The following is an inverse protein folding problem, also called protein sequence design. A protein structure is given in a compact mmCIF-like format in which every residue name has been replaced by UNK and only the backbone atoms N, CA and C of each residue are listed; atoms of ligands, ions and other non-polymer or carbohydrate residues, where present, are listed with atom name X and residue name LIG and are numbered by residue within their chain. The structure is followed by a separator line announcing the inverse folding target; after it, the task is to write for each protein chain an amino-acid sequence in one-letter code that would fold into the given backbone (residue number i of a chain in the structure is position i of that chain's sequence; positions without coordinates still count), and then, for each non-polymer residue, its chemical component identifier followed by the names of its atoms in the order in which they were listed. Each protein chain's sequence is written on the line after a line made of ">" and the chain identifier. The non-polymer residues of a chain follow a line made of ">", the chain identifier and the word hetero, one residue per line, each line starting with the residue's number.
data_IF_508820977731
#
_entry.id   IF_508820977731
#
_cell.length_a   1.000
_cell.length_b   1.000
_cell.length_c   1.000
_cell.angle_alpha   90.00
_cell.angle_beta   90.00
_cell.angle_gamma   90.00
#
_symmetry.space_group_name_H-M   'P 1'
#
loop_
_entity.id
_entity.type
_entity.pdbx_description
1 polymer ?
#
# COMPACT_ATOMS: atom_id res chain seq x y z
N UNK A 1 -4.30 45.90 17.16
CA UNK A 1 -5.49 45.20 15.71
C UNK A 1 -4.34 45.39 14.81
N UNK A 2 -4.06 43.60 14.77
CA UNK A 2 -2.93 43.62 13.68
C UNK A 2 -2.70 43.78 12.69
N UNK A 3 -2.26 44.79 11.49
CA UNK A 3 -2.37 44.82 10.29
C UNK A 3 -2.28 43.56 9.62
N UNK A 4 -1.59 42.19 9.90
CA UNK A 4 -1.33 40.72 9.45
C UNK A 4 -2.28 40.09 9.53
N UNK A 5 -3.50 40.12 10.10
CA UNK A 5 -4.91 39.64 10.52
C UNK A 5 -6.19 39.58 9.75
N UNK A 6 -6.39 39.30 8.32
CA UNK A 6 -7.42 39.40 7.31
C UNK A 6 -7.46 38.88 6.35
N UNK A 7 -8.48 38.26 5.80
CA UNK A 7 -9.37 37.87 4.54
C UNK A 7 -8.29 38.52 3.31
N UNK A 8 -7.15 38.29 2.24
CA UNK A 8 -6.94 39.16 1.11
C UNK A 8 -7.80 39.55 0.47
N UNK A 9 -9.47 39.26 -0.14
CA UNK A 9 -10.21 40.04 -0.51
C UNK A 9 -10.54 41.35 0.20
N UNK A 10 -10.79 40.61 1.09
CA UNK A 10 -11.29 42.07 2.38
C UNK A 10 -10.22 43.12 2.76
N UNK A 11 -9.18 42.96 2.67
CA UNK A 11 -7.89 43.88 2.71
C UNK A 11 -7.46 44.79 0.83
N UNK A 12 -7.98 43.87 0.08
CA UNK A 12 -7.33 44.59 -0.86
C UNK A 12 -8.64 45.59 -1.44
N UNK A 13 -9.95 45.05 -0.77
CA UNK A 13 -11.00 45.97 -1.06
C UNK A 13 -10.67 47.45 -0.43
N UNK A 14 -10.40 47.21 1.09
CA UNK A 14 -10.04 48.39 1.68
C UNK A 14 -8.89 49.15 1.13
N UNK A 15 -7.80 48.51 0.40
CA UNK A 15 -6.75 49.57 0.01
C UNK A 15 -7.32 50.23 -1.18
N UNK A 16 -8.13 49.84 -2.03
CA UNK A 16 -8.34 50.19 -3.30
C UNK A 16 -9.25 50.86 -2.96
N UNK A 17 -10.34 50.83 -2.15
CA UNK A 17 -11.36 51.91 -1.37
C UNK A 17 -10.52 53.05 -0.59
N UNK A 18 -9.26 52.80 -0.32
CA UNK A 18 -8.70 54.03 0.54
C UNK A 18 -8.04 54.84 -0.77
N UNK A 19 -7.97 54.48 -1.71
CA UNK A 19 -7.15 54.88 -2.96
C UNK A 19 -5.22 54.87 -2.59
N UNK A 20 -4.83 54.33 -1.88
CA UNK A 20 -3.80 53.17 -1.66
C UNK A 20 -3.05 52.55 -2.40
N UNK A 21 -3.96 51.64 -3.37
CA UNK A 21 -3.86 50.93 -4.27
C UNK A 21 -4.58 50.98 -5.75
N UNK A 22 -4.08 50.90 -6.89
CA UNK A 22 -4.72 50.56 -7.85
C UNK A 22 -5.56 49.18 -7.87
N UNK A 23 -7.06 49.34 -8.70
CA UNK A 23 -7.80 48.30 -8.88
C UNK A 23 -7.17 46.84 -9.08
N UNK A 24 -6.62 45.90 -9.22
CA UNK A 24 -5.63 44.75 -9.84
C UNK A 24 -6.89 44.55 -10.30
N UNK A 25 -6.79 43.69 -11.66
CA UNK A 25 -7.32 43.18 -12.75
C UNK A 25 -8.15 42.14 -11.71
N UNK A 26 -7.40 41.21 -11.08
CA UNK A 26 -8.18 40.18 -10.30
C UNK A 26 -9.20 40.41 -9.07
N UNK A 27 -9.69 41.84 -8.76
CA UNK A 27 -10.40 41.89 -7.97
C UNK A 27 -12.08 41.79 -8.07
N UNK A 28 -12.17 41.97 -9.30
CA UNK A 28 -13.72 41.82 -9.55
C UNK A 28 -14.09 40.34 -10.01
N UNK A 29 -13.04 39.47 -10.56
CA UNK A 29 -13.39 38.20 -10.36
C UNK A 29 -13.63 37.34 -9.15
N UNK A 30 -12.63 37.79 -8.56
CA UNK A 30 -12.20 37.09 -6.94
C UNK A 30 -13.48 37.74 -5.82
N UNK A 31 -13.87 38.96 -6.31
CA UNK A 31 -15.33 39.43 -5.60
C UNK A 31 -16.41 38.43 -5.92
N UNK A 32 -16.93 38.44 -7.70
CA UNK A 32 -17.51 37.61 -7.95
C UNK A 32 -17.71 36.14 -8.04
N UNK A 33 -16.61 35.53 -7.92
CA UNK A 33 -16.52 34.00 -7.32
C UNK A 33 -15.22 33.89 -6.06
N UNK A 34 -15.80 34.45 -4.73
CA UNK A 34 -14.64 33.92 -3.89
C UNK A 34 -14.47 32.60 -3.70
N UNK A 35 -12.89 32.26 -2.87
CA UNK A 35 -12.69 30.75 -2.67
C UNK A 35 -13.62 30.53 -1.73
N UNK A 36 -14.01 29.26 -1.89
CA UNK A 36 -14.93 28.39 -0.81
C UNK A 36 -14.75 28.58 0.43
N UNK A 37 -14.68 28.82 1.47
CA UNK A 37 -14.67 28.72 2.92
C UNK A 37 -15.63 27.83 3.75
N UNK A 38 -14.48 26.67 4.09
CA UNK A 38 -15.02 25.63 4.88
C UNK A 38 -15.16 26.11 6.49
N UNK A 39 -16.15 25.83 7.21
CA UNK A 39 -16.05 25.89 8.66
C UNK A 39 -14.46 25.18 9.19
N UNK A 40 -13.82 26.10 10.22
CA UNK A 40 -12.82 25.26 10.91
C UNK A 40 -12.99 23.98 11.53
N UNK A 41 -12.36 23.25 11.33
CA UNK A 41 -12.11 21.75 11.99
C UNK A 41 -11.92 22.03 13.36
N UNK A 42 -13.37 21.93 14.74
CA UNK A 42 -12.78 22.20 16.11
C UNK A 42 -12.83 20.75 16.47
N UNK A 43 -11.21 20.40 17.23
CA UNK A 43 -10.65 19.41 17.62
C UNK A 43 -9.79 18.32 16.81
N UNK A 44 -9.61 17.33 16.68
CA UNK A 44 -8.96 16.13 16.31
C UNK A 44 -9.54 15.43 14.90
N UNK A 45 -9.03 15.25 13.89
CA UNK A 45 -10.25 14.48 12.49
C UNK A 45 -10.05 13.12 13.18
N UNK A 46 -10.92 12.72 12.97
CA UNK A 46 -11.48 11.14 13.17
C UNK A 46 -10.77 10.28 12.24
N UNK A 47 -10.25 9.22 12.43
CA UNK A 47 -9.92 8.01 11.49
C UNK A 47 -10.99 7.49 10.69
N UNK A 48 -11.20 7.41 9.77
CA UNK A 48 -11.70 6.86 9.00
C UNK A 48 -11.45 5.45 8.94
N UNK A 49 -13.00 4.46 9.29
CA UNK A 49 -13.03 3.20 9.40
C UNK A 49 -14.26 2.54 8.80
N UNK A 50 -14.05 1.20 8.77
CA UNK A 50 -14.79 0.48 7.77
C UNK A 50 -15.30 -0.45 8.30
N UNK A 51 -16.52 -1.09 8.56
CA UNK A 51 -16.61 -2.78 8.90
C UNK A 51 -16.52 -3.75 8.64
N UNK A 52 -15.67 -3.27 7.02
CA UNK A 52 -14.96 -4.88 6.44
C UNK A 52 -13.67 -4.33 7.24
N UNK A 53 -12.74 -4.07 7.61
CA UNK A 53 -11.60 -3.65 7.84
C UNK A 53 -10.86 -4.74 9.25
N UNK A 54 -12.08 -5.21 10.29
CA UNK A 54 -11.84 -6.03 11.54
C UNK A 54 -11.77 -7.49 10.14
N UNK A 55 -12.94 -7.48 9.57
CA UNK A 55 -12.08 -9.28 8.64
C UNK A 55 -11.11 -9.03 7.63
N UNK A 56 -10.10 -7.68 7.32
CA UNK A 56 -9.45 -7.87 6.30
C UNK A 56 -8.16 -8.37 7.09
N UNK A 57 -8.58 -7.68 8.39
CA UNK A 57 -7.16 -7.39 9.43
C UNK A 57 -6.80 -9.57 9.83
N UNK A 58 -8.27 -10.06 9.71
CA UNK A 58 -7.85 -10.99 10.47
C UNK A 58 -7.90 -12.39 9.35
N UNK A 59 -8.18 -11.67 7.95
CA UNK A 59 -7.45 -12.71 6.59
C UNK A 59 -5.88 -12.35 6.42
N UNK A 60 -5.38 -10.89 6.56
CA UNK A 60 -3.98 -10.50 6.43
C UNK A 60 -3.41 -11.75 8.12
N UNK A 61 -4.25 -11.69 8.81
CA UNK A 61 -3.37 -12.86 10.03
C UNK A 61 -2.95 -14.16 9.75
N UNK A 62 -4.34 -14.90 9.20
CA UNK A 62 -4.56 -15.79 8.57
C UNK A 62 -3.42 -16.35 7.68
N UNK A 63 -3.63 -15.33 6.30
CA UNK A 63 -2.87 -15.33 5.41
C UNK A 63 -1.77 -14.41 4.65
N UNK A 64 -0.82 -14.23 5.36
CA UNK A 64 0.27 -13.35 5.41
C UNK A 64 0.88 -13.16 3.86
N UNK A 65 1.02 -14.49 3.51
CA UNK A 65 1.40 -14.57 1.81
C UNK A 65 0.63 -14.08 1.03
N UNK A 66 -0.74 -13.89 1.22
CA UNK A 66 -1.96 -13.19 0.48
C UNK A 66 -1.13 -11.28 0.08
N UNK A 67 -0.69 -10.99 0.95
CA UNK A 67 -0.15 -9.92 0.64
C UNK A 67 1.24 -9.33 -0.88
N UNK A 68 1.85 -10.54 -0.56
CA UNK A 68 2.70 -10.31 -2.53
C UNK A 68 1.73 -11.29 -3.43
N UNK A 69 0.93 -12.42 -3.10
CA UNK A 69 -0.04 -12.73 -4.25
C UNK A 69 -0.43 -12.12 -4.87
N UNK A 70 -1.78 -11.14 -3.89
CA UNK A 70 -2.59 -10.36 -4.46
C UNK A 70 -2.29 -9.10 -3.80
N UNK A 71 -1.70 -8.15 -4.02
CA UNK A 71 -0.97 -6.78 -4.00
C UNK A 71 -2.68 -5.95 -4.35
N UNK A 72 -2.78 -4.92 -3.92
CA UNK A 72 -3.65 -3.97 -3.75
C UNK A 72 -3.48 -3.06 -5.31
N UNK A 73 -4.30 -3.75 -6.30
CA UNK A 73 -3.82 -2.29 -7.48
C UNK A 73 -4.84 -1.61 -7.53
N UNK A 74 -4.44 -0.02 -7.49
CA UNK A 74 -4.63 1.26 -7.23
C UNK A 74 -5.81 1.09 -8.66
N UNK A 75 -5.44 0.61 -9.91
CA UNK A 75 -5.93 0.73 -11.06
C UNK A 75 -7.09 -0.22 -11.47
N UNK A 76 -6.71 -1.54 -10.53
CA UNK A 76 -8.03 -2.39 -10.69
C UNK A 76 -9.23 -2.23 -10.03
N UNK A 77 -10.49 -2.64 -11.04
CA UNK A 77 -11.81 -2.29 -10.41
C UNK A 77 -12.38 -3.13 -9.83
N UNK A 78 -11.98 -4.45 -9.69
CA UNK A 78 -11.85 -5.71 -8.95
C UNK A 78 -11.42 -5.67 -7.24
N UNK A 79 -12.00 -5.39 -6.58
CA UNK A 79 -11.28 -5.52 -5.11
C UNK A 79 -10.03 -6.65 -4.81
N UNK A 80 -9.73 -6.24 -4.11
CA UNK A 80 -8.42 -7.60 -3.80
C UNK A 80 -9.34 -8.80 -2.91
N UNK A 81 -8.57 -9.90 -2.80
CA UNK A 81 -9.54 -11.11 -2.16
C UNK A 81 -9.67 -10.63 -0.73
N UNK A 82 -8.45 -10.19 -0.39
CA UNK A 82 -8.99 -9.73 1.20
C UNK A 82 -9.98 -9.01 1.64
N UNK A 83 -10.52 -8.18 0.33
CA UNK A 83 -11.89 -6.91 0.68
C UNK A 83 -12.51 -7.99 0.39
N UNK A 84 -13.03 -8.93 -1.00
CA UNK A 84 -13.82 -9.72 -1.32
C UNK A 84 -14.32 -11.27 0.19
N UNK A 85 -13.56 -11.36 0.67
CA UNK A 85 -13.65 -11.97 1.94
C UNK A 85 -14.23 -11.52 2.71
N UNK A 86 -13.98 -10.13 3.29
CA UNK A 86 -14.75 -9.76 4.06
C UNK A 86 -15.79 -8.65 3.88
N UNK A 87 -16.28 -8.39 2.73
CA UNK A 87 -17.59 -8.32 2.14
C UNK A 87 -18.28 -9.40 2.36
N UNK A 88 -17.78 -10.52 1.64
CA UNK A 88 -18.47 -11.99 1.79
C UNK A 88 -18.99 -12.13 3.27
N UNK A 89 -18.00 -11.93 4.35
CA UNK A 89 -18.47 -12.66 5.91
C UNK A 89 -19.53 -10.99 6.46
N UNK A 90 -19.04 -9.82 5.40
CA UNK A 90 -20.54 -9.00 5.99
C UNK A 90 -22.13 -9.18 5.08
N UNK A 91 -22.17 -9.41 4.43
CA UNK A 91 -22.91 -10.24 3.47
C UNK A 91 -23.80 -11.45 4.23
N UNK A 92 -22.94 -12.46 4.77
CA UNK A 92 -23.61 -13.46 5.02
C UNK A 92 -23.89 -13.36 6.68
N UNK A 93 -23.39 -11.90 6.96
CA UNK A 93 -23.92 -11.37 8.17
C UNK A 93 -25.21 -10.63 8.16
N UNK A 94 -25.44 -10.00 7.18
CA UNK A 94 -26.68 -9.42 6.99
C UNK A 94 -27.91 -10.29 6.77
N UNK A 95 -27.62 -11.83 5.91
CA UNK A 95 -28.49 -13.03 5.93
C UNK A 95 -28.94 -13.78 7.77
N UNK A 96 -28.11 -12.84 8.60
CA UNK A 96 -28.21 -13.84 10.31
C UNK A 96 -27.75 -14.63 10.26
N UNK A 97 -26.35 -15.17 9.80
CA UNK A 97 -25.30 -16.13 9.64
C UNK A 97 -24.62 -15.54 10.86
N UNK A 98 -24.18 -17.01 11.77
CA UNK A 98 -22.71 -16.65 12.70
C UNK A 98 -21.92 -15.82 12.04
N UNK A 99 -20.99 -15.04 13.08
CA UNK A 99 -19.66 -14.50 12.56
C UNK A 99 -18.85 -15.39 12.18
N UNK A 100 -18.74 -16.73 13.37
CA UNK A 100 -17.64 -17.52 12.59
C UNK A 100 -17.98 -18.64 11.52
N UNK A 101 -19.03 -19.30 11.28
CA UNK A 101 -19.54 -19.75 10.36
C UNK A 101 -19.64 -18.44 9.07
N UNK A 102 -20.16 -17.73 8.94
CA UNK A 102 -19.65 -16.66 7.95
C UNK A 102 -18.05 -16.82 7.05
N UNK A 103 -17.26 -16.66 8.23
CA UNK A 103 -16.00 -16.71 8.04
C UNK A 103 -15.27 -17.76 7.55
N UNK A 104 -16.09 -19.17 7.84
CA UNK A 104 -15.80 -20.42 7.62
C UNK A 104 -15.93 -20.65 6.10
N UNK A 105 -17.51 -19.81 5.20
CA UNK A 105 -17.73 -19.88 4.36
C UNK A 105 -16.89 -19.38 3.65
N UNK A 106 -16.96 -18.04 3.97
CA UNK A 106 -15.68 -17.16 3.17
C UNK A 106 -14.19 -17.76 2.68
N UNK A 107 -13.89 -18.41 4.05
CA UNK A 107 -12.51 -18.78 3.56
C UNK A 107 -12.97 -20.03 3.01
N UNK A 108 -13.72 -20.79 2.97
CA UNK A 108 -13.59 -22.08 2.13
C UNK A 108 -13.93 -21.72 0.69
N UNK A 109 -14.61 -20.67 0.10
CA UNK A 109 -14.96 -19.86 -1.34
C UNK A 109 -13.16 -19.21 -1.54
N UNK A 110 -12.83 -18.54 -1.19
CA UNK A 110 -11.36 -18.16 -1.05
C UNK A 110 -10.39 -19.30 -1.22
N UNK A 111 -10.25 -20.38 -0.69
CA UNK A 111 -9.61 -21.84 -0.55
C UNK A 111 -9.88 -22.46 -2.32
N UNK A 112 -11.40 -21.94 -2.66
CA UNK A 112 -11.70 -22.89 -4.07
C UNK A 112 -10.98 -22.19 -5.32
N UNK A 113 -11.20 -20.80 -4.90
CA UNK A 113 -10.98 -19.84 -6.39
C UNK A 113 -9.01 -19.71 -5.97
N UNK A 114 -8.47 -20.46 -5.11
CA UNK A 114 -6.86 -20.77 -4.99
C UNK A 114 -6.63 -21.76 -5.76
N UNK A 115 -7.24 -22.65 -5.43
CA UNK A 115 -7.25 -24.20 -6.03
C UNK A 115 -7.72 -24.65 -7.36
N UNK A 116 -8.57 -23.97 -7.79
CA UNK A 116 -9.10 -23.35 -9.44
C UNK A 116 -7.58 -22.59 -9.74
N UNK A 117 -7.79 -21.61 -9.37
CA UNK A 117 -6.42 -20.82 -10.02
C UNK A 117 -5.16 -21.48 -10.13
N UNK A 118 -4.73 -22.29 -9.45
CA UNK A 118 -3.95 -23.61 -9.54
C UNK A 118 -3.42 -24.76 -10.48
N UNK A 119 -5.09 -24.97 -10.80
CA UNK A 119 -5.52 -26.08 -11.23
C UNK A 119 -5.30 -25.42 -12.94
N UNK A 120 -5.94 -24.19 -13.36
CA UNK A 120 -6.24 -23.33 -15.02
C UNK A 120 -4.26 -23.00 -14.79
N UNK A 121 -3.41 -22.32 -13.90
CA UNK A 121 -2.16 -22.34 -14.11
C UNK A 121 -1.23 -23.74 -14.80
N UNK A 122 -1.47 -24.76 -13.33
CA UNK A 122 -1.29 -26.37 -14.58
C UNK A 122 -1.50 -26.94 -15.74
N UNK A 123 -2.82 -26.40 -16.14
CA UNK A 123 -3.01 -26.73 -17.27
C UNK A 123 -2.31 -25.69 -18.53
N UNK A 124 -2.35 -24.34 -18.38
CA UNK A 124 -1.73 -23.43 -19.30
C UNK A 124 -0.44 -24.02 -18.86
N UNK A 125 0.38 -23.75 -18.12
CA UNK A 125 2.15 -24.89 -18.30
C UNK A 125 2.34 -25.80 -18.51
N UNK A 126 1.00 -26.91 -19.10
CA UNK A 126 1.18 -27.95 -19.66
C UNK A 126 1.21 -27.49 -21.26
N UNK A 127 0.24 -27.16 -21.90
CA UNK A 127 -0.14 -26.20 -23.05
C UNK A 127 1.24 -25.68 -23.08
N UNK A 128 1.73 -24.60 -22.30
CA UNK A 128 3.08 -23.90 -23.03
C UNK A 128 3.99 -25.02 -23.48
N UNK A 129 4.05 -25.80 -22.66
CA UNK A 129 5.38 -27.00 -22.59
C UNK A 129 5.03 -27.50 -23.95
N UNK A 130 3.95 -27.82 -24.26
CA UNK A 130 3.93 -28.71 -25.38
C UNK A 130 3.66 -27.87 -26.93
N UNK A 131 3.65 -26.55 -26.43
CA UNK A 131 4.00 -25.46 -27.93
C UNK A 131 5.23 -24.90 -27.59
N UNK A 132 6.26 -25.24 -26.89
CA UNK A 132 7.41 -25.18 -26.68
C UNK A 132 7.30 -23.34 -26.35
N UNK A 133 6.22 -22.80 -25.90
CA UNK A 133 6.59 -21.64 -25.61
C UNK A 133 6.82 -20.91 -24.11
N UNK A 134 7.55 -20.37 -24.10
CA UNK A 134 7.48 -19.35 -22.73
C UNK A 134 6.57 -19.43 -21.62
N UNK A 135 7.08 -20.23 -20.42
CA UNK A 135 5.85 -20.67 -19.41
C UNK A 135 4.74 -19.22 -18.51
N UNK A 136 3.61 -19.57 -18.33
CA UNK A 136 3.09 -18.11 -17.79
C UNK A 136 3.46 -18.02 -16.49
N UNK A 137 3.08 -16.81 -16.13
CA UNK A 137 3.73 -16.86 -15.08
C UNK A 137 2.94 -17.24 -13.82
N UNK A 138 3.79 -17.33 -12.60
CA UNK A 138 3.48 -18.30 -11.42
C UNK A 138 2.22 -17.56 -10.96
N UNK A 139 0.54 -17.70 -10.51
CA UNK A 139 -0.06 -16.81 -9.92
C UNK A 139 0.21 -16.85 -8.40
N UNK A 140 0.98 -17.50 -7.82
CA UNK A 140 1.10 -17.80 -6.10
C UNK A 140 2.58 -18.02 -6.01
N UNK A 141 3.78 -17.12 -6.55
CA UNK A 141 4.72 -17.35 -6.07
C UNK A 141 5.22 -16.93 -5.46
N UNK A 142 6.64 -18.06 -4.60
CA UNK A 142 7.04 -17.99 -2.94
C UNK A 142 7.94 -17.04 -3.09
N UNK A 143 7.43 -15.75 -2.28
CA UNK A 143 8.49 -14.64 -2.04
C UNK A 143 9.89 -14.89 -2.14
N UNK A 144 10.42 -15.93 -0.92
CA UNK A 144 11.48 -16.23 -0.57
C UNK A 144 12.18 -16.74 -1.76
N UNK A 145 11.74 -17.38 -2.80
CA UNK A 145 12.21 -18.14 -3.96
C UNK A 145 12.74 -17.01 -4.63
N UNK A 146 11.56 -16.15 -4.94
CA UNK A 146 11.57 -14.98 -6.41
C UNK A 146 13.59 -14.32 -5.76
N UNK A 147 13.46 -13.70 -4.47
CA UNK A 147 14.52 -13.38 -3.72
C UNK A 147 15.54 -14.40 -4.02
N UNK A 148 15.94 -15.28 -3.29
CA UNK A 148 16.68 -16.40 -3.37
C UNK A 148 17.20 -16.54 -5.19
N UNK A 149 16.50 -16.52 -5.98
CA UNK A 149 16.91 -16.56 -7.54
C UNK A 149 17.36 -15.38 -7.86
N UNK A 150 17.06 -14.22 -7.55
CA UNK A 150 17.79 -13.25 -7.69
C UNK A 150 19.33 -12.47 -7.07
N UNK A 151 19.58 -13.23 -5.86
CA UNK A 151 20.25 -13.29 -5.33
C UNK A 151 21.81 -14.13 -5.81
N UNK A 152 20.98 -15.45 -6.40
CA UNK A 152 21.66 -16.68 -6.64
C UNK A 152 22.86 -16.21 -7.58
N UNK A 153 22.69 -14.76 -8.65
CA UNK A 153 23.57 -14.66 -9.55
C UNK A 153 24.94 -13.96 -8.62
N UNK A 154 24.77 -13.49 -7.32
CA UNK A 154 26.05 -12.72 -6.69
C UNK A 154 26.29 -13.75 -5.50
N UNK A 155 25.76 -14.78 -5.08
CA UNK A 155 25.95 -16.01 -4.15
C UNK A 155 27.33 -16.14 -4.78
N UNK A 156 27.84 -16.69 -5.78
CA UNK A 156 29.45 -16.70 -5.72
C UNK A 156 30.28 -15.62 -5.79
N UNK A 157 30.32 -14.79 -6.19
CA UNK A 157 31.10 -13.57 -6.20
C UNK A 157 31.04 -12.80 -4.61
N UNK A 158 30.09 -12.98 -3.80
CA UNK A 158 30.30 -12.88 -2.01
C UNK A 158 31.38 -13.60 -1.53
N UNK A 159 31.32 -15.00 -1.83
CA UNK A 159 31.80 -16.03 -1.64
C UNK A 159 33.47 -15.87 -2.30
N UNK A 160 34.01 -15.79 -3.56
CA UNK A 160 34.77 -16.01 -4.47
C UNK A 160 35.68 -14.78 -4.76
N UNK A 161 35.32 -13.60 -4.64
CA UNK A 161 35.56 -12.38 -4.96
C UNK A 161 36.61 -11.90 -4.30
N UNK A 162 37.77 -11.72 -4.08
CA UNK A 162 38.91 -11.26 -3.60
C UNK A 162 38.42 -9.77 -3.07
N UNK A 163 38.02 -8.88 -3.71
CA UNK A 163 37.50 -7.57 -3.32
C UNK A 163 36.39 -7.74 -2.05
N UNK A 164 35.69 -8.09 -2.44
CA UNK A 164 34.50 -8.36 -1.35
C UNK A 164 34.96 -8.86 -0.75
N UNK A 165 36.23 -9.75 -0.34
CA UNK A 165 36.47 -10.52 1.06
C UNK A 165 37.18 -9.42 1.70
N UNK A 166 37.87 -8.72 1.28
CA UNK A 166 38.74 -7.45 1.85
C UNK A 166 37.43 -6.50 2.44
N UNK A 167 36.79 -6.12 1.75
CA UNK A 167 35.61 -5.55 1.87
C UNK A 167 34.64 -6.32 3.60
N UNK A 168 34.17 -7.05 3.33
CA UNK A 168 33.91 -7.84 4.43
C UNK A 168 34.94 -7.62 5.75
N UNK A 169 36.17 -7.83 5.57
CA UNK A 169 37.49 -7.61 6.51
C UNK A 169 37.42 -6.38 7.30
N UNK A 170 37.51 -5.49 6.22
CA UNK A 170 37.79 -4.30 6.96
C UNK A 170 36.43 -3.63 7.47
N UNK A 171 34.88 -4.26 6.94
CA UNK A 171 33.64 -3.74 8.09
C UNK A 171 34.13 -4.24 9.07
N UNK A 172 34.60 -5.94 9.26
CA UNK A 172 34.61 -6.39 10.58
C UNK A 172 35.53 -5.77 11.44
N UNK A 173 36.77 -5.05 10.93
CA UNK A 173 37.37 -4.66 11.59
C UNK A 173 37.08 -3.83 11.93
N UNK A 174 36.29 -2.65 11.17
CA UNK A 174 35.59 -1.33 12.13
C UNK A 174 34.45 -1.47 12.41
N UNK A 175 33.96 -3.22 12.59
CA UNK A 175 33.00 -3.34 13.80
C UNK A 175 33.00 -3.89 15.06
N UNK A 176 34.32 -4.16 14.92
CA UNK A 176 35.45 -4.64 16.40
C UNK A 176 35.81 -3.13 16.24
N UNK A 177 36.41 -2.23 16.07
CA UNK A 177 36.72 -1.02 16.26
C UNK A 177 35.66 -0.20 17.46
N UNK A 178 34.41 -0.31 16.46
CA UNK A 178 33.10 0.80 17.14
C UNK A 178 32.38 0.07 18.48
N UNK A 179 32.39 -1.62 18.14
CA UNK A 179 31.53 -1.91 19.55
C UNK A 179 32.57 -3.34 20.23
N UNK A 180 33.80 -3.30 20.42
CA UNK A 180 34.91 -3.64 21.14
C UNK A 180 35.64 -2.87 21.79
N UNK A 181 35.18 -1.64 22.31
CA UNK A 181 36.00 -0.37 23.06
C UNK A 181 34.84 -0.53 24.25
N UNK A 182 34.57 -1.42 25.04
CA UNK A 182 33.85 -1.54 26.30
C UNK A 182 34.70 -2.47 27.03
N UNK A 183 36.36 -1.95 27.85
CA UNK A 183 36.79 -2.69 28.88
C UNK A 183 36.13 -2.99 29.89
N UNK A 184 35.89 -4.75 30.02
CA UNK A 184 35.84 -5.16 31.62
C UNK A 184 36.65 -6.40 31.64
#
# INVERSE_FOLDING_TARGET
>A
MSFMKGDLLSRSRKLVKGLAMAEPVWLKAMEQAPPATFPRPEGKLHTITFPEDVYVKRFYKKYPESKYHHPIKFSAIDPAPSRLFALRVLELKEHGISEDEAMEVADMEYIAEKKAKKKAYARLKQIARLQGKKLPPNPFPCPVKEIQAEERKFVRDRFFNPSIRELVKQKKEESMQRFGGDNW
#
